data_IF_162763361674
#
_entry.id   IF_162763361674
#
_cell.length_a   1.000
_cell.length_b   1.000
_cell.length_c   1.000
_cell.angle_alpha   90.00
_cell.angle_beta   90.00
_cell.angle_gamma   90.00
#
_symmetry.space_group_name_H-M   'P 1'
#
loop_
_entity.id
_entity.type
_entity.pdbx_description
1 polymer ?
#
# COMPACT_ATOMS: atom_id res chain seq x y z
N UNK A 1 18.40 -13.61 -38.14
CA UNK A 1 19.42 -12.91 -37.92
C UNK A 1 19.64 -12.41 -36.95
N UNK A 2 19.91 -12.87 -35.69
CA UNK A 2 19.80 -11.58 -33.92
C UNK A 2 21.29 -11.01 -34.61
N UNK A 3 21.24 -9.70 -33.07
CA UNK A 3 21.19 -8.65 -33.90
C UNK A 3 22.46 -7.90 -33.52
N UNK A 4 23.32 -6.59 -34.17
CA UNK A 4 24.53 -6.19 -33.73
C UNK A 4 24.30 -4.73 -32.91
N UNK A 5 24.29 -4.89 -31.37
CA UNK A 5 24.43 -3.85 -30.03
C UNK A 5 25.40 -3.11 -30.46
N UNK A 6 25.26 -1.64 -30.63
CA UNK A 6 25.79 -0.54 -30.63
C UNK A 6 25.60 -0.20 -29.44
N UNK A 7 27.02 -0.36 -28.33
CA UNK A 7 27.16 -0.07 -27.07
C UNK A 7 27.97 1.86 -27.50
N UNK A 8 27.36 2.64 -27.01
CA UNK A 8 28.08 4.12 -27.04
C UNK A 8 27.86 4.48 -25.27
N UNK A 9 29.55 4.40 -25.37
CA UNK A 9 30.07 4.10 -24.66
C UNK A 9 30.80 5.69 -23.70
N UNK A 10 30.65 6.57 -22.59
CA UNK A 10 31.09 7.73 -22.11
C UNK A 10 30.32 9.06 -22.17
N UNK A 11 30.81 10.19 -21.22
CA UNK A 11 31.76 10.51 -20.36
C UNK A 11 31.19 11.15 -19.09
N UNK A 12 30.88 10.71 -18.09
CA UNK A 12 31.04 11.56 -16.45
C UNK A 12 31.86 12.94 -16.39
N UNK A 13 31.34 13.72 -16.59
CA UNK A 13 32.10 15.16 -16.61
C UNK A 13 32.16 15.82 -15.10
N UNK A 14 33.03 15.20 -13.80
CA UNK A 14 33.60 15.76 -13.18
C UNK A 14 33.94 17.12 -13.21
N UNK A 15 33.60 18.31 -12.82
CA UNK A 15 34.57 19.69 -12.62
C UNK A 15 34.28 19.98 -10.85
N UNK A 16 35.71 19.45 -10.96
CA UNK A 16 36.32 20.28 -9.64
C UNK A 16 36.34 21.56 -9.54
N UNK A 17 35.79 21.82 -8.02
CA UNK A 17 35.59 23.52 -7.34
C UNK A 17 35.55 23.29 -6.16
N UNK A 18 36.96 23.33 -5.76
CA UNK A 18 37.70 24.04 -4.06
C UNK A 18 37.59 25.55 -4.07
N UNK A 19 37.14 26.10 -3.04
CA UNK A 19 36.89 25.94 -1.79
C UNK A 19 37.02 27.36 -1.31
N UNK A 20 35.74 28.13 -0.23
CA UNK A 20 35.73 28.67 0.35
C UNK A 20 35.19 28.82 1.42
N UNK A 21 36.37 27.92 2.33
CA UNK A 21 36.14 27.91 4.03
C UNK A 21 36.11 29.53 4.88
N UNK A 22 34.81 28.78 5.32
CA UNK A 22 34.82 30.14 6.79
C UNK A 22 34.34 28.85 7.55
N UNK A 23 34.91 29.06 8.78
CA UNK A 23 35.29 27.51 9.73
C UNK A 23 34.14 27.58 10.75
N UNK A 24 32.97 27.29 10.88
CA UNK A 24 32.37 26.98 12.06
C UNK A 24 31.95 25.50 12.61
N UNK A 25 32.08 25.08 13.49
CA UNK A 25 32.28 23.77 14.77
C UNK A 25 31.33 23.39 14.23
N UNK A 26 30.69 21.91 13.86
CA UNK A 26 29.29 21.14 14.57
C UNK A 26 28.25 21.79 14.91
N UNK A 27 26.85 21.06 14.71
CA UNK A 27 25.79 21.22 15.54
C UNK A 27 25.54 19.85 14.90
N UNK A 28 25.87 18.57 15.14
CA UNK A 28 24.29 17.35 15.56
C UNK A 28 22.91 17.83 15.88
N UNK A 29 21.78 17.87 15.04
CA UNK A 29 20.79 18.80 15.41
C UNK A 29 19.99 16.90 14.93
N UNK A 30 19.91 16.23 16.19
CA UNK A 30 19.03 15.40 16.74
C UNK A 30 19.33 15.28 18.12
N UNK A 31 18.36 15.53 19.02
CA UNK A 31 16.72 15.38 18.98
C UNK A 31 15.88 16.48 19.72
N UNK A 32 14.46 16.24 19.77
CA UNK A 32 13.55 17.02 20.50
C UNK A 32 12.39 17.71 19.44
N UNK A 33 11.94 16.82 19.28
CA UNK A 33 10.27 17.58 18.91
C UNK A 33 9.83 18.62 19.54
N UNK A 34 10.08 19.84 18.90
CA UNK A 34 9.61 21.08 19.18
C UNK A 34 8.79 21.76 18.54
N UNK A 35 7.48 21.43 18.27
CA UNK A 35 6.61 22.51 18.38
C UNK A 35 5.12 22.06 18.28
N UNK A 36 5.34 22.25 19.97
CA UNK A 36 3.53 22.25 20.41
C UNK A 36 2.63 22.96 19.07
N UNK A 37 1.73 22.09 18.11
CA UNK A 37 1.12 22.68 17.23
C UNK A 37 -0.23 23.49 17.78
N UNK A 38 -0.48 24.34 17.69
CA UNK A 38 -2.01 25.19 17.94
C UNK A 38 -3.00 23.92 17.20
N UNK A 39 -3.62 23.59 18.49
CA UNK A 39 -4.56 22.55 18.01
C UNK A 39 -5.84 23.39 17.16
N UNK A 40 -5.40 23.44 15.94
CA UNK A 40 -6.81 23.98 15.14
C UNK A 40 -8.26 22.40 15.28
N UNK A 41 -9.16 23.03 15.57
CA UNK A 41 -10.10 22.16 15.17
C UNK A 41 -10.23 21.36 14.18
N UNK A 42 -9.56 21.80 13.53
CA UNK A 42 -9.19 20.76 11.59
C UNK A 42 -8.04 19.88 12.00
N UNK A 43 -7.18 20.06 12.83
CA UNK A 43 -6.01 18.65 13.28
C UNK A 43 -6.68 17.31 13.67
N UNK A 44 -8.19 17.50 14.05
CA UNK A 44 -8.72 16.18 14.93
C UNK A 44 -9.27 15.27 13.68
N UNK A 45 -9.35 15.47 12.41
CA UNK A 45 -9.46 14.46 11.75
C UNK A 45 -8.46 13.77 10.56
N UNK A 46 -8.73 12.58 10.88
CA UNK A 46 -7.86 11.41 10.15
C UNK A 46 -8.07 11.46 8.60
N UNK A 47 -6.51 11.72 8.10
CA UNK A 47 -6.51 12.15 6.60
C UNK A 47 -5.23 10.84 6.21
N UNK A 48 -4.88 11.27 5.03
CA UNK A 48 -3.89 9.90 4.35
C UNK A 48 -2.74 10.57 5.03
N UNK A 49 -2.28 12.30 4.81
CA UNK A 49 -1.77 12.89 5.32
C UNK A 49 -0.96 12.75 6.69
N UNK A 50 -1.77 12.59 7.56
CA UNK A 50 -1.56 11.93 8.92
C UNK A 50 -1.48 10.85 9.40
N UNK A 51 -2.04 9.90 8.58
CA UNK A 51 -1.72 8.44 8.98
C UNK A 51 -0.52 8.07 8.91
N UNK A 52 0.10 7.18 10.05
CA UNK A 52 0.83 6.45 10.03
C UNK A 52 1.34 5.90 8.69
N UNK A 53 2.24 6.29 8.16
CA UNK A 53 3.39 6.04 6.67
C UNK A 53 3.20 4.50 6.49
N UNK A 54 3.13 3.67 7.73
CA UNK A 54 3.68 1.72 7.87
C UNK A 54 2.26 1.12 7.58
N UNK A 55 1.25 1.84 7.71
CA UNK A 55 -0.09 1.73 7.61
C UNK A 55 -0.71 1.81 6.10
N UNK A 56 -0.15 2.89 5.80
CA UNK A 56 0.11 3.26 4.42
C UNK A 56 0.42 2.52 3.08
N UNK A 57 1.70 2.11 3.99
CA UNK A 57 2.31 0.74 2.75
C UNK A 57 2.07 -0.43 3.11
N UNK A 58 1.36 -1.00 4.39
CA UNK A 58 0.88 -2.49 4.36
C UNK A 58 -0.14 -3.08 3.66
N UNK A 59 0.20 -4.29 2.80
CA UNK A 59 -0.51 -4.56 1.77
C UNK A 59 -1.23 -5.79 2.68
N UNK A 60 -1.88 -6.03 2.54
CA UNK A 60 -3.05 -7.77 3.28
C UNK A 60 -3.72 -7.82 1.82
N UNK A 61 -2.75 -8.99 1.37
CA UNK A 61 -2.80 -9.85 0.07
C UNK A 61 -4.37 -10.41 0.12
N UNK A 62 -4.73 -10.97 1.08
CA UNK A 62 -5.63 -12.18 1.54
C UNK A 62 -7.29 -11.00 1.11
N UNK A 63 -7.08 -10.21 1.34
CA UNK A 63 -8.38 -9.15 1.36
C UNK A 63 -7.86 -8.01 0.57
N UNK A 64 -7.42 -8.06 -0.56
CA UNK A 64 -6.52 -6.92 -1.73
C UNK A 64 -7.66 -6.42 -2.50
N UNK A 65 -7.08 -6.09 -3.84
CA UNK A 65 -8.00 -5.74 -4.69
C UNK A 65 -8.78 -6.58 -5.41
N UNK A 66 -8.39 -8.03 -5.86
CA UNK A 66 -8.89 -8.94 -6.11
C UNK A 66 -10.16 -8.93 -5.52
N UNK A 67 -10.42 -9.47 -4.01
CA UNK A 67 -11.35 -9.51 -3.16
C UNK A 67 -12.47 -8.62 -3.28
N UNK A 68 -12.16 -6.98 -3.78
CA UNK A 68 -12.86 -6.16 -3.84
C UNK A 68 -13.56 -5.63 -5.44
N UNK A 69 -13.03 -6.45 -6.35
CA UNK A 69 -13.33 -6.61 -7.47
C UNK A 69 -14.09 -8.01 -7.75
N UNK A 70 -14.23 -9.24 -7.14
CA UNK A 70 -14.90 -9.85 -6.47
C UNK A 70 -16.47 -9.75 -6.27
N UNK A 71 -16.50 -8.56 -4.75
CA UNK A 71 -17.69 -8.14 -4.61
C UNK A 71 -18.14 -7.06 -5.35
N UNK A 72 -17.65 -6.29 -6.14
CA UNK A 72 -18.50 -5.55 -7.84
C UNK A 72 -19.18 -6.70 -8.53
N UNK A 73 -18.34 -7.38 -8.78
CA UNK A 73 -18.81 -8.22 -9.46
C UNK A 73 -20.21 -9.09 -9.37
N UNK A 74 -19.92 -9.83 -7.99
CA UNK A 74 -21.34 -10.46 -7.44
C UNK A 74 -22.49 -9.10 -7.33
N UNK A 75 -22.07 -7.84 -7.21
CA UNK A 75 -22.98 -6.94 -7.21
C UNK A 75 -23.96 -6.67 -8.70
N UNK A 76 -22.55 -7.03 -10.23
CA UNK A 76 -23.08 -7.15 -11.30
C UNK A 76 -23.72 -7.81 -11.51
N UNK A 77 -23.98 -9.26 -11.24
CA UNK A 77 -24.80 -10.22 -11.35
C UNK A 77 -25.75 -9.95 -10.77
N UNK A 78 -25.79 -9.89 -9.48
CA UNK A 78 -27.62 -9.31 -8.77
C UNK A 78 -27.97 -8.37 -9.79
N UNK A 79 -27.24 -7.52 -10.35
CA UNK A 79 -28.20 -6.47 -11.43
C UNK A 79 -28.32 -7.01 -13.03
N UNK A 80 -28.25 -8.21 -12.74
CA UNK A 80 -28.59 -9.04 -14.28
C UNK A 80 -27.69 -8.89 -14.98
N UNK A 81 -25.91 -8.43 -14.87
CA UNK A 81 -24.89 -8.39 -15.97
C UNK A 81 -24.94 -9.75 -16.09
N UNK A 82 -24.59 -9.90 -17.52
CA UNK A 82 -24.34 -11.20 -18.08
C UNK A 82 -22.57 -11.29 -18.08
N UNK A 83 -22.67 -12.76 -17.50
CA UNK A 83 -21.10 -13.09 -17.55
C UNK A 83 -20.63 -14.60 -17.99
N UNK A 84 -19.69 -15.06 -18.22
CA UNK A 84 -19.42 -16.38 -17.98
C UNK A 84 -19.75 -17.08 -17.27
N UNK A 85 -19.88 -16.57 -16.48
CA UNK A 85 -20.33 -17.43 -14.89
C UNK A 85 -21.70 -16.86 -14.31
N UNK A 86 -22.25 -17.54 -13.25
CA UNK A 86 -23.45 -17.67 -12.66
C UNK A 86 -23.17 -16.90 -11.61
N UNK A 87 -21.96 -16.99 -10.76
CA UNK A 87 -21.73 -16.71 -9.47
C UNK A 87 -20.20 -17.05 -9.18
N UNK A 88 -19.91 -16.21 -8.00
CA UNK A 88 -18.78 -16.04 -7.77
C UNK A 88 -18.50 -16.56 -6.71
N UNK A 89 -16.99 -17.40 -7.00
CA UNK A 89 -16.94 -18.39 -5.64
C UNK A 89 -15.58 -17.89 -4.59
N UNK A 90 -15.94 -17.67 -3.48
CA UNK A 90 -15.01 -17.23 -2.45
C UNK A 90 -14.18 -18.49 -2.18
N UNK A 91 -12.70 -18.45 -2.97
CA UNK A 91 -11.53 -19.49 -2.73
C UNK A 91 -10.33 -19.26 -1.56
N UNK A 92 -11.01 -17.64 -1.18
CA UNK A 92 -9.85 -16.76 -1.21
C UNK A 92 -8.92 -16.97 0.38
N UNK A 93 -9.78 -17.47 1.07
CA UNK A 93 -10.38 -17.79 2.88
C UNK A 93 -10.44 -18.68 2.96
N UNK A 94 -9.92 -19.63 4.12
CA UNK A 94 -10.45 -20.87 4.90
C UNK A 94 -11.77 -20.72 5.73
N UNK A 95 -12.94 -20.37 5.11
CA UNK A 95 -13.91 -19.92 6.07
C UNK A 95 -14.76 -21.00 5.43
N UNK A 96 -15.03 -22.00 6.09
CA UNK A 96 -15.08 -23.54 6.25
C UNK A 96 -16.86 -23.21 6.17
N UNK A 97 -17.43 -22.69 6.86
CA UNK A 97 -18.85 -21.88 7.19
C UNK A 97 -19.48 -21.69 5.82
N UNK A 98 -18.45 -20.42 5.47
CA UNK A 98 -18.83 -19.59 4.14
C UNK A 98 -18.69 -20.60 3.09
N UNK A 99 -18.94 -22.04 3.09
CA UNK A 99 -18.33 -22.97 1.92
C UNK A 99 -19.31 -23.88 1.85
N UNK A 100 -19.96 -24.16 3.37
CA UNK A 100 -21.40 -25.04 3.22
C UNK A 100 -21.45 -26.05 4.86
N UNK A 101 -20.16 -25.63 5.54
CA UNK A 101 -19.93 -26.78 6.83
C UNK A 101 -20.39 -26.35 7.59
N UNK A 102 -21.48 -27.51 8.41
CA UNK A 102 -22.58 -27.39 9.27
C UNK A 102 -22.23 -27.29 10.49
N UNK A 103 -22.04 -26.59 11.75
CA UNK A 103 -21.68 -26.12 12.97
C UNK A 103 -22.03 -27.64 13.17
N UNK A 104 -20.95 -27.35 14.43
CA UNK A 104 -20.84 -28.74 15.61
C UNK A 104 -21.62 -28.89 16.46
N UNK A 105 -22.70 -29.19 16.88
CA UNK A 105 -23.53 -29.03 18.14
C UNK A 105 -23.10 -28.73 19.55
N UNK A 106 -22.27 -30.24 19.55
CA UNK A 106 -21.66 -30.32 21.43
C UNK A 106 -21.12 -28.48 21.81
N UNK A 107 -20.00 -28.21 20.76
CA UNK A 107 -19.64 -26.64 21.20
C UNK A 107 -20.57 -25.54 21.46
N UNK A 108 -21.67 -25.84 20.91
CA UNK A 108 -22.89 -24.62 20.77
C UNK A 108 -23.94 -24.45 22.02
N UNK A 109 -24.03 -25.77 22.87
CA UNK A 109 -25.00 -26.08 23.98
C UNK A 109 -24.30 -24.70 24.69
#
# INVERSE_FOLDING_TARGET
MSPQMRMITRVSRLLSGVAARSGAVEIVVDPLRSLGTARTMASKVLNADNLNPNVLKLEYAVRGPLVIRAAEIEKELQKGAQKPFKKVIRANIGDAHAMGQQPITFIRQ
#
